data_IF_675463155105
#
_entry.id   IF_675463155105
#
_cell.length_a   1.000
_cell.length_b   1.000
_cell.length_c   1.000
_cell.angle_alpha   90.00
_cell.angle_beta   90.00
_cell.angle_gamma   90.00
#
_symmetry.space_group_name_H-M   'P 1'
#
loop_
_entity.id
_entity.type
_entity.pdbx_description
1 polymer ?
#
# COMPACT_ATOMS: atom_id res chain seq x y z
N UNK A 1 -10.66 -2.59 13.77
CA UNK A 1 -9.82 -1.37 13.29
C UNK A 1 -8.88 -1.63 12.53
N UNK A 2 -9.16 -1.95 11.25
CA UNK A 2 -7.98 -2.02 10.17
C UNK A 2 -7.68 -1.01 9.01
N UNK A 3 -8.87 -0.10 9.40
CA UNK A 3 -8.88 1.22 8.58
C UNK A 3 -8.80 2.06 8.82
N UNK A 4 -8.19 2.92 9.95
CA UNK A 4 -7.31 3.67 10.39
C UNK A 4 -6.74 5.09 9.41
N UNK A 5 -6.64 5.92 9.27
CA UNK A 5 -6.02 7.04 8.88
C UNK A 5 -4.34 6.54 8.85
N UNK A 6 -3.32 6.39 8.22
CA UNK A 6 -2.29 6.13 8.75
C UNK A 6 -1.10 7.11 8.02
N UNK A 7 -0.63 8.18 9.56
CA UNK A 7 0.46 8.90 8.98
C UNK A 7 1.17 8.61 8.33
N UNK A 8 1.57 8.11 7.20
CA UNK A 8 2.46 7.61 6.49
C UNK A 8 2.60 8.14 4.70
N UNK A 9 3.71 8.65 4.47
CA UNK A 9 3.49 9.52 3.24
C UNK A 9 3.71 8.47 2.00
N UNK A 10 3.07 8.40 1.14
CA UNK A 10 3.15 7.36 0.11
C UNK A 10 4.89 7.20 -0.68
N UNK A 11 4.99 6.22 -0.75
CA UNK A 11 6.68 6.19 -1.51
C UNK A 11 6.37 5.77 -2.91
N UNK A 12 7.03 6.67 -3.34
CA UNK A 12 7.41 6.85 -4.92
C UNK A 12 8.92 6.53 -5.22
N UNK A 13 9.26 6.03 -4.01
CA UNK A 13 10.94 5.58 -4.73
C UNK A 13 11.39 4.90 -5.64
N UNK A 14 10.46 3.77 -5.53
CA UNK A 14 10.75 2.78 -6.88
C UNK A 14 10.68 3.22 -8.03
N UNK A 15 11.21 3.36 -9.03
CA UNK A 15 10.74 3.37 -10.10
C UNK A 15 9.88 2.95 -11.40
N UNK A 16 8.90 1.39 -11.01
CA UNK A 16 8.14 0.32 -11.44
C UNK A 16 6.64 0.64 -10.79
N UNK A 17 6.49 1.02 -9.23
CA UNK A 17 5.62 1.09 -7.93
C UNK A 17 5.50 2.08 -7.43
N UNK A 18 4.35 2.33 -6.87
CA UNK A 18 4.60 2.59 -5.76
C UNK A 18 3.81 2.10 -4.40
N UNK A 19 3.98 2.50 -3.59
CA UNK A 19 2.96 2.32 -2.06
C UNK A 19 2.65 3.12 -1.22
N UNK A 20 0.96 3.38 -1.24
CA UNK A 20 -0.05 4.22 0.13
C UNK A 20 -0.39 3.06 1.20
N UNK A 21 0.27 4.21 2.09
CA UNK A 21 0.04 2.84 3.42
C UNK A 21 -1.33 3.47 3.89
N UNK A 22 -1.86 4.74 3.42
CA UNK A 22 -3.28 5.11 3.70
C UNK A 22 -4.59 3.86 2.83
N UNK A 23 -3.88 3.48 1.98
CA UNK A 23 -5.01 2.59 1.55
C UNK A 23 -4.68 1.02 1.65
N UNK A 24 -3.99 0.87 2.41
CA UNK A 24 -3.70 -0.52 2.78
C UNK A 24 -4.37 -1.06 4.32
N UNK A 25 -5.25 -2.38 3.86
CA UNK A 25 -5.81 -3.04 4.67
C UNK A 25 -5.46 -4.00 5.71
N UNK A 26 -4.52 -4.18 5.12
CA UNK A 26 -3.23 -5.28 6.07
C UNK A 26 -4.00 -6.87 5.94
N UNK A 27 -4.19 -6.74 4.70
CA UNK A 27 -4.44 -8.58 4.58
C UNK A 27 -3.43 -9.34 4.40
N UNK A 28 -2.21 -8.82 4.62
CA UNK A 28 -1.04 -9.95 4.24
C UNK A 28 -0.48 -10.27 3.08
N UNK A 29 -1.38 -10.45 1.62
CA UNK A 29 -0.98 -10.86 0.13
C UNK A 29 -0.22 -10.49 0.41
N UNK A 30 0.55 -9.46 -0.09
CA UNK A 30 1.80 -8.94 -0.98
C UNK A 30 3.14 -9.78 0.25
N UNK A 31 2.98 -9.79 1.56
CA UNK A 31 3.67 -10.57 2.64
C UNK A 31 4.06 -11.66 1.89
N UNK A 32 2.75 -12.39 1.78
CA UNK A 32 2.79 -13.81 1.76
C UNK A 32 3.46 -14.09 -0.21
N UNK A 33 3.11 -13.40 -0.81
CA UNK A 33 3.73 -13.18 -2.07
C UNK A 33 5.60 -13.13 -2.43
N UNK A 34 5.61 -12.44 -1.37
CA UNK A 34 7.16 -11.98 -1.41
C UNK A 34 8.26 -13.32 -0.43
N UNK A 35 7.01 -13.85 -0.03
CA UNK A 35 8.27 -14.28 1.09
C UNK A 35 8.04 -16.17 0.53
N UNK A 36 7.07 -16.53 0.39
CA UNK A 36 6.33 -18.13 -0.39
C UNK A 36 6.26 -18.30 -1.48
N UNK A 37 5.85 -17.27 -3.03
CA UNK A 37 6.23 -17.55 -4.29
C UNK A 37 6.98 -17.36 -4.74
N UNK A 38 7.63 -15.79 -4.34
CA UNK A 38 8.87 -15.05 -5.21
C UNK A 38 10.25 -15.82 -4.01
N UNK A 39 10.25 -15.85 -2.96
CA UNK A 39 11.35 -16.61 -1.88
C UNK A 39 11.97 -15.26 -1.43
N UNK A 40 11.97 -14.07 -1.83
CA UNK A 40 12.16 -12.95 -1.80
C UNK A 40 13.00 -12.32 -0.04
N UNK A 41 12.14 -12.55 0.94
CA UNK A 41 11.81 -12.51 2.04
C UNK A 41 11.99 -10.53 2.86
N UNK A 42 11.91 -10.11 1.52
CA UNK A 42 12.03 -8.70 1.70
C UNK A 42 11.08 -7.75 2.74
N UNK A 43 9.20 -8.32 2.54
CA UNK A 43 8.20 -7.54 2.70
C UNK A 43 8.05 -8.17 4.29
N UNK A 44 7.45 -7.57 4.96
CA UNK A 44 7.15 -7.96 6.50
C UNK A 44 6.18 -7.00 7.14
N UNK A 45 5.46 -7.23 7.90
CA UNK A 45 4.08 -6.41 8.81
C UNK A 45 4.46 -6.43 9.96
N UNK A 46 4.89 -5.34 10.75
CA UNK A 46 5.00 -5.89 12.19
C UNK A 46 3.01 -4.78 12.65
N UNK A 47 2.37 -5.96 13.24
CA UNK A 47 1.00 -6.01 13.70
C UNK A 47 1.24 -5.17 15.63
N UNK A 48 2.58 -4.83 16.05
CA UNK A 48 2.93 -4.51 17.20
C UNK A 48 2.96 -2.65 16.86
N UNK A 49 2.98 -2.40 15.76
CA UNK A 49 3.16 -0.55 16.16
C UNK A 49 1.73 -0.09 15.99
N UNK A 50 1.50 1.35 16.23
CA UNK A 50 0.50 2.11 16.66
C UNK A 50 -0.42 1.83 15.27
N UNK A 51 0.57 1.90 14.09
CA UNK A 51 -0.11 1.94 12.92
C UNK A 51 0.22 1.38 12.10
N UNK A 52 -0.12 -0.21 12.12
CA UNK A 52 0.69 -0.95 11.04
C UNK A 52 0.33 -1.11 9.66
N UNK A 53 1.94 -1.09 8.88
CA UNK A 53 1.94 -1.28 7.51
C UNK A 53 2.90 -1.92 7.28
N UNK A 54 3.36 -2.45 5.74
CA UNK A 54 4.05 -3.15 5.25
C UNK A 54 4.84 -2.38 5.21
N UNK A 55 6.43 -2.79 5.32
CA UNK A 55 7.90 -2.73 5.69
C UNK A 55 8.63 -3.62 5.01
N UNK A 56 9.24 -2.72 4.17
CA UNK A 56 10.09 -3.36 3.52
C UNK A 56 11.47 -3.35 4.56
N UNK A 57 12.40 -4.26 4.20
CA UNK A 57 13.33 -4.60 4.94
C UNK A 57 13.26 -3.92 6.66
N UNK A 58 12.20 -4.08 7.20
CA UNK A 58 12.16 -3.13 8.74
C UNK A 58 11.40 -1.84 8.66
N UNK A 59 11.39 -1.36 7.45
CA UNK A 59 10.56 -0.11 7.41
C UNK A 59 11.70 1.07 6.01
N UNK A 60 12.71 0.60 5.50
CA UNK A 60 13.23 1.15 4.55
C UNK A 60 12.48 1.64 3.69
N UNK A 61 12.90 3.00 2.67
CA UNK A 61 12.33 2.80 1.39
C UNK A 61 12.09 1.89 0.45
N UNK A 62 11.54 1.76 -0.78
CA UNK A 62 11.42 0.77 -1.52
C UNK A 62 12.76 0.68 -2.40
N UNK A 63 13.23 1.82 -2.54
CA UNK A 63 14.30 1.55 -3.50
C UNK A 63 15.58 1.95 -2.65
N UNK A 64 15.64 1.64 -1.15
CA UNK A 64 16.79 1.27 -0.24
C UNK A 64 16.87 -0.13 0.24
N UNK A 65 15.89 -0.62 -0.50
CA UNK A 65 15.30 -2.35 0.35
C UNK A 65 16.04 -3.14 -0.55
N UNK A 66 16.52 -4.18 -0.23
CA UNK A 66 16.41 -5.58 -1.21
C UNK A 66 15.90 -6.40 -1.91
N UNK A 67 14.70 -4.94 -1.94
CA UNK A 67 13.56 -5.59 -2.94
C UNK A 67 13.87 -5.43 -5.05
N UNK A 68 14.39 -6.84 -5.57
CA UNK A 68 14.41 -6.57 -7.02
C UNK A 68 13.33 -6.35 -7.62
N UNK A 69 12.10 -5.99 -7.09
CA UNK A 69 10.78 -4.91 -8.02
C UNK A 69 10.13 -6.25 -9.03
N UNK A 70 10.19 -7.29 -8.42
CA UNK A 70 9.33 -8.26 -9.28
C UNK A 70 7.82 -8.33 -9.65
N UNK A 71 7.20 -7.28 -8.95
CA UNK A 71 5.90 -6.84 -9.08
C UNK A 71 4.99 -7.77 -8.61
N UNK A 72 5.64 -8.85 -8.18
CA UNK A 72 4.79 -9.74 -7.64
C UNK A 72 3.52 -8.91 -6.74
N UNK A 73 3.61 -7.99 -5.26
CA UNK A 73 3.42 -7.67 -4.43
C UNK A 73 1.96 -6.69 -4.65
N UNK A 74 2.25 -6.02 -6.26
CA UNK A 74 1.57 -4.92 -6.63
C UNK A 74 0.10 -6.13 -7.66
N UNK A 75 0.13 -7.15 -8.44
CA UNK A 75 -0.46 -7.36 -8.61
C UNK A 75 -1.26 -8.75 -8.03
N UNK A 76 -0.79 -8.74 -6.49
CA UNK A 76 -2.50 -9.39 -5.40
C UNK A 76 -2.30 -8.60 -4.67
N UNK A 77 -2.31 -7.72 -4.74
CA UNK A 77 -2.58 -6.28 -3.66
C UNK A 77 -4.38 -6.22 -4.53
N UNK A 78 -5.67 -6.14 -3.54
CA UNK A 78 -6.63 -6.04 -3.38
C UNK A 78 -6.99 -4.90 -3.19
N UNK A 79 -6.15 -3.88 -2.92
CA UNK A 79 -6.98 -2.48 -2.87
C UNK A 79 -5.66 -1.93 -3.37
N UNK A 80 -5.95 -0.03 -3.73
CA UNK A 80 -5.39 0.76 -4.49
C UNK A 80 -3.77 0.63 -3.40
N UNK A 81 -3.03 -0.07 -2.28
CA UNK A 81 -2.05 0.54 -1.81
C UNK A 81 -1.00 -0.01 -2.45
N UNK A 82 -0.50 -0.39 -3.40
CA UNK A 82 0.64 -1.01 -4.42
C UNK A 82 -0.42 -0.82 -5.61
N UNK A 83 0.45 -0.08 -6.13
CA UNK A 83 0.31 0.36 -7.81
C UNK A 83 1.22 0.23 -8.67
N UNK A 84 1.56 -0.51 -9.85
CA UNK A 84 2.15 0.24 -10.78
C UNK A 84 1.99 1.99 -11.65
N UNK A 85 3.44 2.45 -11.52
CA UNK A 85 3.38 3.98 -11.50
C UNK A 85 2.68 4.07 -13.20
N UNK A 86 2.80 3.36 -14.09
CA UNK A 86 1.79 3.07 -15.49
C UNK A 86 0.38 3.23 -15.15
N UNK A 87 -0.36 2.48 -14.54
CA UNK A 87 -1.29 1.95 -14.15
C UNK A 87 -2.13 3.38 -13.52
N UNK A 88 -3.54 3.73 -14.03
CA UNK A 88 -4.03 5.06 -13.74
C UNK A 88 -4.16 4.64 -12.43
N UNK A 89 -4.19 5.69 -11.60
CA UNK A 89 -4.81 5.41 -9.97
C UNK A 89 -5.96 5.43 -9.74
N UNK A 90 -6.57 5.79 -11.01
CA UNK A 90 -8.09 6.12 -11.00
C UNK A 90 -9.05 5.73 -11.80
N UNK A 91 -8.79 4.36 -12.02
CA UNK A 91 -9.45 3.58 -13.23
C UNK A 91 -11.09 2.78 -12.34
N UNK A 92 -11.75 3.55 -11.91
CA UNK A 92 -12.38 2.48 -11.33
C UNK A 92 -14.27 3.18 -11.38
N UNK A 93 -15.49 2.12 -11.29
CA UNK A 93 -16.54 2.87 -11.51
C UNK A 93 -17.08 4.40 -10.63
N UNK A 94 -16.22 4.99 -9.95
CA UNK A 94 -16.22 6.37 -9.34
C UNK A 94 -15.16 7.26 -9.36
N UNK A 95 -14.00 6.90 -10.68
CA UNK A 95 -13.23 8.04 -10.78
C UNK A 95 -13.67 8.77 -11.66
N UNK A 96 -14.72 9.44 -12.41
CA UNK A 96 -15.37 10.55 -12.78
C UNK A 96 -15.18 11.82 -11.64
N UNK A 97 -15.60 11.21 -10.60
CA UNK A 97 -15.60 12.18 -9.51
C UNK A 97 -14.61 12.89 -8.87
N UNK A 98 -14.34 14.45 -8.96
CA UNK A 98 -14.03 15.25 -8.43
C UNK A 98 -12.71 14.70 -7.02
N UNK A 99 -11.73 14.74 -7.45
CA UNK A 99 -11.03 14.18 -6.45
C UNK A 99 -11.15 15.14 -5.12
N UNK A 100 -11.31 16.31 -5.46
CA UNK A 100 -11.71 17.12 -4.09
C UNK A 100 -12.96 16.82 -3.27
N UNK A 101 -13.66 16.00 -3.66
CA UNK A 101 -15.00 15.36 -3.12
C UNK A 101 -14.59 14.18 -2.09
N UNK A 102 -14.21 13.16 -3.39
CA UNK A 102 -13.63 11.98 -3.20
C UNK A 102 -12.74 11.56 -2.17
N UNK A 103 -11.85 12.14 -1.97
CA UNK A 103 -10.91 12.10 -0.89
C UNK A 103 -11.38 12.93 1.03
N UNK A 104 -12.12 13.74 1.11
CA UNK A 104 -12.78 14.32 2.22
C UNK A 104 -13.66 13.35 2.48
N UNK A 105 -14.65 12.69 1.62
CA UNK A 105 -15.64 11.57 1.83
C UNK A 105 -14.96 10.35 2.85
N UNK A 106 -13.91 9.90 1.90
CA UNK A 106 -13.33 8.44 2.89
C UNK A 106 -12.21 9.23 3.65
N UNK A 107 -11.43 10.49 4.16
CA UNK A 107 -11.02 10.56 5.15
C UNK A 107 -12.11 11.07 6.41
N UNK A 108 -13.54 11.10 5.81
CA UNK A 108 -14.75 11.39 6.96
C UNK A 108 -15.05 10.39 7.65
N UNK A 109 -15.01 9.08 6.58
CA UNK A 109 -15.39 7.29 6.72
C UNK A 109 -14.41 6.99 7.75
N UNK A 110 -13.30 7.12 7.24
CA UNK A 110 -11.95 7.17 8.06
C UNK A 110 -12.36 7.34 9.91
N UNK A 111 -12.56 8.84 9.85
CA UNK A 111 -12.82 9.16 11.26
C UNK A 111 -13.69 8.84 12.06
N UNK A 112 -14.91 8.84 11.37
CA UNK A 112 -16.00 7.72 11.85
C UNK A 112 -15.77 6.50 12.42
N UNK A 113 -14.61 5.76 11.87
CA UNK A 113 -14.58 4.53 12.08
C UNK A 113 -13.30 3.96 13.45
N UNK A 114 -12.35 5.55 13.74
CA UNK A 114 -11.93 5.68 14.62
C UNK A 114 -12.08 5.20 16.19
#
# INVERSE_FOLDING_TARGET
>A
SFIFAKPYAKDHSNPFYTYDPDQCILCGRCVEACQNVEVNETLSIDYTQAHPRVLWDGGTEIAGSSCVSCGHCVTVCPCNALLEKTMQPDAGPFTAMDEGLKRPLIDFVKALVN
#
